data_IF_429057917675
#
_entry.id   IF_429057917675
#
_cell.length_a   1.000
_cell.length_b   1.000
_cell.length_c   1.000
_cell.angle_alpha   90.00
_cell.angle_beta   90.00
_cell.angle_gamma   90.00
#
_symmetry.space_group_name_H-M   'P 1'
#
loop_
_entity.id
_entity.type
_entity.pdbx_description
1 polymer ?
#
# COMPACT_ATOMS: atom_id res chain seq x y z
N UNK A 1 0.93 -15.88 -6.43
CA UNK A 1 2.54 -16.40 -5.73
C UNK A 1 2.37 -16.40 -4.48
N UNK A 2 2.22 -17.44 -3.34
CA UNK A 2 2.25 -17.60 -2.11
C UNK A 2 3.77 -16.99 -1.56
N UNK A 3 3.99 -16.35 -0.41
CA UNK A 3 4.92 -15.67 0.08
C UNK A 3 4.86 -16.13 1.57
N UNK A 4 6.25 -16.09 2.03
CA UNK A 4 6.63 -15.85 3.18
C UNK A 4 6.27 -14.72 4.18
N UNK A 5 6.29 -14.19 4.86
CA UNK A 5 5.97 -13.08 6.03
C UNK A 5 7.27 -12.03 5.61
N UNK A 6 8.37 -12.27 5.37
CA UNK A 6 9.57 -11.81 4.92
C UNK A 6 9.35 -11.07 3.52
N UNK A 7 9.05 -11.57 2.61
CA UNK A 7 8.28 -10.91 1.61
C UNK A 7 7.48 -10.56 0.90
N UNK A 8 6.47 -10.60 2.64
CA UNK A 8 5.35 -10.12 2.22
C UNK A 8 5.80 -8.89 2.76
N UNK A 9 6.25 -8.67 4.11
CA UNK A 9 6.93 -7.37 4.47
C UNK A 9 7.51 -6.63 3.75
N UNK A 10 8.74 -6.70 2.77
CA UNK A 10 9.50 -6.18 1.41
C UNK A 10 8.04 -5.68 0.56
N UNK A 11 7.37 -6.78 0.60
CA UNK A 11 6.40 -6.06 -0.78
C UNK A 11 5.60 -4.99 -0.34
N UNK A 12 5.26 -5.07 1.42
CA UNK A 12 4.38 -3.76 1.77
C UNK A 12 5.21 -2.55 1.36
N UNK A 13 6.23 -2.89 1.63
CA UNK A 13 7.38 -1.20 1.91
C UNK A 13 7.51 -0.73 0.66
N UNK A 14 7.30 -1.57 -0.80
CA UNK A 14 7.35 -0.85 -1.62
C UNK A 14 6.30 -0.79 -2.05
N UNK A 15 5.11 -0.83 -1.48
CA UNK A 15 3.88 -0.29 -1.47
C UNK A 15 2.73 -0.98 -2.30
N UNK A 16 3.17 -2.22 -2.36
CA UNK A 16 2.45 -3.43 -2.82
C UNK A 16 1.00 -3.77 -2.30
N UNK A 17 0.12 -4.25 -2.21
CA UNK A 17 -1.28 -4.43 -1.47
C UNK A 17 -1.31 -6.37 -0.79
N UNK A 18 -1.26 -6.23 -0.19
CA UNK A 18 -1.35 -7.95 0.42
C UNK A 18 -2.89 -8.10 1.01
N UNK A 19 -3.15 -9.47 0.78
CA UNK A 19 -4.15 -9.87 1.99
C UNK A 19 -3.15 -11.20 2.02
N UNK A 20 -3.96 -12.32 3.29
CA UNK A 20 -4.09 -13.68 3.36
C UNK A 20 -4.75 -14.41 2.85
N UNK A 21 -4.47 -15.67 2.40
CA UNK A 21 -4.93 -16.48 1.42
C UNK A 21 -6.41 -17.47 1.95
N UNK A 22 -6.33 -17.09 2.98
CA UNK A 22 -7.73 -18.03 3.91
C UNK A 22 -8.89 -16.52 4.01
N UNK A 23 -7.95 -15.41 3.85
CA UNK A 23 -9.14 -14.03 3.71
C UNK A 23 -10.47 -14.53 2.66
N UNK A 24 -11.84 -14.67 3.02
CA UNK A 24 -13.01 -15.01 2.16
C UNK A 24 -12.98 -13.72 0.99
N UNK A 25 -12.40 -12.93 1.41
CA UNK A 25 -12.70 -11.36 0.98
C UNK A 25 -11.71 -10.84 0.03
N UNK A 26 -12.14 -10.41 -1.36
CA UNK A 26 -11.16 -9.54 -1.85
C UNK A 26 -10.88 -8.29 -2.06
N UNK A 27 -11.54 -7.55 -1.11
CA UNK A 27 -11.56 -6.26 -0.49
C UNK A 27 -10.33 -5.85 0.59
N UNK A 28 -10.26 -6.92 1.75
CA UNK A 28 -9.64 -6.07 2.64
C UNK A 28 -8.00 -6.61 2.31
N UNK A 29 -7.39 -5.91 2.82
CA UNK A 29 -5.89 -5.81 2.33
C UNK A 29 -4.99 -5.54 3.15
N UNK A 30 -3.95 -5.58 3.27
CA UNK A 30 -2.48 -4.95 4.44
C UNK A 30 -1.76 -3.82 3.75
N UNK A 31 -1.94 -2.97 4.67
CA UNK A 31 -1.10 -1.62 4.18
C UNK A 31 -0.08 -1.41 5.68
N UNK A 32 0.73 -0.83 4.93
CA UNK A 32 1.83 -0.10 6.16
C UNK A 32 0.90 1.55 6.44
N UNK A 33 0.57 1.89 7.85
CA UNK A 33 -0.20 2.90 8.12
C UNK A 33 0.52 3.20 9.68
N UNK A 34 0.90 4.70 9.64
CA UNK A 34 1.19 5.07 11.07
C UNK A 34 2.68 4.43 11.38
N UNK A 35 3.36 3.92 10.82
CA UNK A 35 4.71 3.28 10.59
C UNK A 35 3.79 1.50 11.34
N UNK A 36 3.06 1.05 11.60
CA UNK A 36 2.28 0.13 11.62
C UNK A 36 1.92 -0.69 10.60
N UNK A 37 1.73 -2.03 10.67
CA UNK A 37 0.99 -3.20 10.02
C UNK A 37 -0.50 -3.08 10.31
N UNK A 38 -1.27 -2.50 9.30
CA UNK A 38 -2.56 -2.53 9.50
C UNK A 38 -3.56 -3.39 8.37
N UNK A 39 -4.42 -3.76 8.73
CA UNK A 39 -6.20 -4.23 7.89
C UNK A 39 -6.72 -3.18 7.45
N UNK A 40 -6.78 -3.07 6.33
CA UNK A 40 -7.83 -2.30 5.89
C UNK A 40 -9.00 -2.76 5.20
N UNK A 41 -9.98 -2.34 5.68
CA UNK A 41 -11.69 -3.00 5.35
C UNK A 41 -12.08 -1.79 4.21
N UNK A 42 -12.48 -2.46 3.17
CA UNK A 42 -13.16 -1.03 2.19
C UNK A 42 -14.73 -1.27 2.60
N UNK A 43 -15.23 -2.19 3.22
CA UNK A 43 -17.07 -2.10 3.86
C UNK A 43 -17.11 -0.92 4.76
N UNK A 44 -16.13 -1.08 5.81
CA UNK A 44 -16.58 0.44 6.62
C UNK A 44 -15.64 1.36 6.21
N UNK A 45 -13.97 1.16 5.48
CA UNK A 45 -13.53 2.07 5.37
C UNK A 45 -12.40 2.72 6.29
N UNK A 46 -11.94 1.56 7.14
CA UNK A 46 -11.28 1.66 8.76
C UNK A 46 -10.11 0.74 8.26
N UNK A 47 -9.52 1.72 9.00
CA UNK A 47 -7.73 1.40 9.34
C UNK A 47 -8.31 0.08 10.65
N UNK A 48 -7.31 -1.44 10.53
CA UNK A 48 -7.13 -2.05 12.01
C UNK A 48 -5.73 -2.33 11.77
N UNK A 49 -5.19 -2.23 13.54
CA UNK A 49 -4.02 -3.22 13.72
C UNK A 49 -3.94 -4.21 13.16
N UNK A 50 -3.06 -4.28 12.19
CA UNK A 50 -2.45 -6.77 12.48
C UNK A 50 -1.87 -6.80 13.06
N UNK A 51 -2.28 -7.70 13.87
CA UNK A 51 -1.97 -8.63 15.08
C UNK A 51 -1.32 -9.44 14.51
N UNK A 52 -0.01 -9.72 14.50
CA UNK A 52 0.77 -10.84 13.92
C UNK A 52 1.48 -12.22 14.74
N UNK A 53 1.51 -13.07 14.74
CA UNK A 53 0.94 -14.55 15.61
C UNK A 53 2.67 -15.30 14.95
N UNK A 54 3.58 -16.25 15.90
CA UNK A 54 4.32 -17.31 15.07
C UNK A 54 3.95 -17.35 14.15
N UNK A 55 2.79 -18.18 14.10
CA UNK A 55 2.32 -18.90 12.60
C UNK A 55 2.45 -18.23 11.51
N UNK A 56 1.91 -16.82 11.60
CA UNK A 56 2.42 -15.48 10.39
C UNK A 56 3.48 -15.71 9.89
N UNK A 57 4.63 -15.92 10.84
CA UNK A 57 6.09 -16.06 10.63
C UNK A 57 6.59 -16.73 10.01
N UNK A 58 6.02 -18.35 10.32
CA UNK A 58 6.22 -19.30 9.67
C UNK A 58 5.86 -19.66 8.28
N UNK A 59 4.50 -18.88 8.24
CA UNK A 59 3.37 -19.62 6.72
C UNK A 59 4.19 -19.10 5.67
N UNK A 60 3.61 -19.69 4.60
CA UNK A 60 3.75 -19.26 3.20
C UNK A 60 2.46 -18.53 2.66
N UNK A 61 1.52 -17.76 3.69
CA UNK A 61 0.03 -17.95 2.80
C UNK A 61 -0.47 -16.29 3.04
N UNK A 62 0.81 -15.50 2.29
CA UNK A 62 0.66 -13.87 2.54
C UNK A 62 0.63 -14.03 0.50
N UNK A 63 -0.17 -13.40 -0.05
CA UNK A 63 -0.24 -13.11 -1.34
C UNK A 63 -0.55 -11.73 -2.27
N UNK A 64 0.12 -11.29 -2.72
CA UNK A 64 -0.27 -9.82 -3.28
C UNK A 64 -1.44 -9.94 -4.19
N UNK A 65 -2.36 -8.44 -3.82
CA UNK A 65 -4.14 -8.61 -5.00
C UNK A 65 -3.59 -7.65 -5.83
N UNK A 66 -2.43 -6.49 -5.57
CA UNK A 66 -2.13 -5.30 -6.46
C UNK A 66 -0.71 -5.54 -7.10
N UNK A 67 -0.62 -5.13 -8.46
CA UNK A 67 0.63 -4.94 -8.60
C UNK A 67 0.84 -3.29 -8.85
N UNK A 68 0.21 -2.94 -8.57
CA UNK A 68 0.08 -0.70 -9.09
C UNK A 68 1.06 -0.43 -7.92
N UNK A 69 1.67 0.65 -8.26
CA UNK A 69 2.75 1.12 -7.80
C UNK A 69 1.77 2.01 -6.75
N UNK A 70 1.97 2.51 -5.57
CA UNK A 70 1.91 3.19 -4.62
C UNK A 70 1.23 4.45 -4.83
N UNK A 71 -0.14 4.37 -4.88
CA UNK A 71 -0.97 6.05 -4.44
C UNK A 71 -0.81 6.39 -3.19
N UNK A 72 -0.01 7.58 -2.46
CA UNK A 72 0.25 7.70 -1.14
C UNK A 72 -1.10 7.88 -0.51
N UNK A 73 -0.93 6.44 0.49
CA UNK A 73 -2.44 6.41 1.43
C UNK A 73 -2.45 7.39 2.43
N UNK A 74 -2.75 8.70 2.43
CA UNK A 74 -2.75 9.36 3.87
C UNK A 74 -4.00 9.43 4.69
N UNK A 75 -3.78 9.04 5.85
CA UNK A 75 -5.20 8.98 6.79
C UNK A 75 -5.16 9.76 7.44
N UNK A 76 -6.23 10.75 7.06
CA UNK A 76 -6.84 11.64 8.28
C UNK A 76 -7.94 11.39 9.44
N UNK A 77 -8.47 11.38 10.23
CA UNK A 77 -9.24 11.14 10.98
C UNK A 77 -9.36 9.57 11.49
N UNK A 78 -8.65 8.60 10.88
CA UNK A 78 -8.86 7.62 10.98
C UNK A 78 -9.63 6.90 9.47
N UNK A 79 -9.58 7.87 8.47
CA UNK A 79 -10.09 7.62 7.00
C UNK A 79 -9.15 7.76 6.28
N UNK A 80 -9.17 6.74 5.18
CA UNK A 80 -7.80 6.97 4.18
C UNK A 80 -8.39 7.33 3.36
N UNK A 81 -7.37 8.55 3.05
CA UNK A 81 -7.33 9.64 2.08
C UNK A 81 -6.48 9.23 0.94
N UNK A 82 -6.68 9.10 -0.71
CA UNK A 82 -5.67 8.88 -1.65
C UNK A 82 -4.98 10.72 -1.82
N UNK A 83 -3.96 10.71 -1.62
CA UNK A 83 -3.18 11.82 -2.14
C UNK A 83 -2.80 11.87 -3.37
N UNK A 84 -3.15 12.83 -4.98
CA UNK A 84 -2.46 12.90 -5.51
C UNK A 84 -1.21 13.14 -5.28
N UNK A 85 0.09 12.46 -6.26
CA UNK A 85 1.84 12.05 -6.19
C UNK A 85 1.77 13.39 -5.69
N UNK A 86 2.52 13.78 -4.61
CA UNK A 86 3.50 14.55 -4.86
C UNK A 86 4.84 14.45 -5.73
N UNK A 87 4.54 15.08 -6.62
CA UNK A 87 5.72 15.12 -7.66
C UNK A 87 6.93 15.90 -7.11
N UNK A 88 8.11 14.36 -6.78
CA UNK A 88 9.02 15.14 -6.01
C UNK A 88 9.76 15.90 -7.55
N UNK A 89 9.97 17.18 -6.72
CA UNK A 89 10.85 18.10 -7.91
C UNK A 89 11.38 17.58 -8.76
N UNK A 90 11.08 17.51 -10.44
CA UNK A 90 12.29 17.98 -11.48
C UNK A 90 12.45 19.62 -11.43
N UNK A 91 13.40 19.91 -11.01
CA UNK A 91 14.14 21.20 -11.41
C UNK A 91 14.84 20.68 -12.64
N UNK A 92 15.09 20.54 -13.81
CA UNK A 92 14.99 20.31 -15.38
C UNK A 92 14.84 21.52 -16.24
N UNK A 93 15.40 22.49 -16.03
CA UNK A 93 15.63 23.13 -17.37
C UNK A 93 14.72 23.49 -18.54
N UNK A 94 14.75 24.90 -19.49
CA UNK A 94 14.84 25.54 -20.31
C UNK A 94 12.99 25.02 -21.23
N UNK A 95 12.76 26.19 -21.74
CA UNK A 95 12.19 26.79 -22.88
C UNK A 95 12.69 28.19 -22.84
N UNK A 96 13.41 28.24 -23.58
CA UNK A 96 13.32 29.70 -24.39
C UNK A 96 12.80 29.32 -25.33
N UNK A 97 12.06 30.23 -26.45
CA UNK A 97 11.74 30.83 -27.80
C UNK A 97 10.58 29.79 -28.66
N UNK A 98 9.39 30.14 -28.88
CA UNK A 98 8.93 30.61 -30.10
C UNK A 98 7.49 30.62 -30.39
N UNK A 99 6.86 31.75 -30.40
CA UNK A 99 7.06 33.08 -31.33
C UNK A 99 5.75 32.82 -32.02
N UNK A 100 5.29 33.98 -32.65
CA UNK A 100 3.97 34.42 -33.39
C UNK A 100 1.96 33.87 -32.56
N UNK A 101 1.79 35.05 -32.31
CA UNK A 101 1.23 36.06 -33.26
C UNK A 101 0.32 37.48 -32.93
#
# INVERSE_FOLDING_TARGET
MEMTFAEAIESLIIGRRLKRLEWPDDGTYIVMANERLSIFKPEDKMVHPLIVSLGDMMGEDWVVITEQKPELLEIKKGKLIVSPEVTLGKQTEEKKENSIH
#
